data_IF_841396093543
#
_entry.id   IF_841396093543
#
_cell.length_a   1.000
_cell.length_b   1.000
_cell.length_c   1.000
_cell.angle_alpha   90.00
_cell.angle_beta   90.00
_cell.angle_gamma   90.00
#
_symmetry.space_group_name_H-M   'P 1'
#
loop_
_entity.id
_entity.type
_entity.pdbx_description
1 polymer ?
#
# COMPACT_ATOMS: atom_id res chain seq x y z
N UNK A 1 3.36 -5.53 -6.43
CA UNK A 1 2.55 -5.97 -7.26
C UNK A 1 2.68 -4.94 -8.24
N UNK A 2 2.31 -3.91 -8.55
CA UNK A 2 2.34 -2.91 -9.57
C UNK A 2 3.67 -3.04 -10.46
N UNK A 3 4.72 -2.61 -9.74
CA UNK A 3 6.17 -2.91 -10.20
C UNK A 3 6.15 -3.88 -10.98
N UNK A 4 5.84 -5.54 -10.14
CA UNK A 4 6.32 -6.55 -11.42
C UNK A 4 5.13 -6.84 -12.18
N UNK A 5 4.23 -6.07 -12.06
CA UNK A 5 3.42 -6.86 -13.12
C UNK A 5 4.34 -5.71 -14.27
N UNK A 6 4.25 -4.73 -14.19
CA UNK A 6 4.59 -3.59 -15.26
C UNK A 6 6.56 -4.15 -15.95
N UNK A 7 6.77 -4.67 -14.75
CA UNK A 7 8.33 -5.45 -15.25
C UNK A 7 7.88 -6.64 -16.91
N UNK A 8 7.35 -6.80 -16.01
CA UNK A 8 6.24 -7.98 -17.19
C UNK A 8 5.22 -7.71 -18.24
N UNK A 9 4.98 -6.93 -18.24
CA UNK A 9 3.89 -6.64 -18.80
C UNK A 9 2.63 -7.66 -18.84
N UNK A 10 2.30 -7.75 -17.35
CA UNK A 10 1.38 -8.60 -17.10
C UNK A 10 1.05 -8.73 -15.99
N UNK A 11 -0.13 -8.65 -15.36
CA UNK A 11 -1.09 -8.96 -14.34
C UNK A 11 -0.38 -9.78 -13.53
N UNK A 12 0.34 -9.64 -12.30
CA UNK A 12 0.82 -11.47 -11.99
C UNK A 12 -0.17 -10.91 -10.22
N UNK A 13 -0.33 -12.05 -9.50
CA UNK A 13 -0.39 -12.26 -8.11
C UNK A 13 0.35 -13.90 -7.62
N UNK A 14 0.61 -14.04 -6.65
CA UNK A 14 1.08 -15.55 -5.91
C UNK A 14 -0.12 -16.03 -5.75
N UNK A 15 0.08 -17.48 -6.74
CA UNK A 15 -1.16 -18.44 -6.69
C UNK A 15 -2.69 -17.90 -7.32
N UNK A 16 -3.40 -18.13 -6.24
CA UNK A 16 -4.94 -17.75 -6.55
C UNK A 16 -5.59 -16.17 -6.23
N UNK A 17 -4.35 -15.88 -5.65
CA UNK A 17 -4.69 -14.69 -4.83
C UNK A 17 -5.58 -14.37 -3.64
N UNK A 18 -6.18 -15.68 -2.86
CA UNK A 18 -7.35 -15.70 -2.24
C UNK A 18 -7.12 -15.17 -1.03
N UNK A 19 -5.96 -14.82 -0.41
CA UNK A 19 -5.39 -14.09 0.51
C UNK A 19 -6.15 -12.56 1.24
N UNK A 20 -6.27 -12.50 2.17
CA UNK A 20 -7.17 -11.14 2.96
C UNK A 20 -6.03 -10.06 3.32
N UNK A 21 -6.09 -9.52 3.18
CA UNK A 21 -5.13 -7.92 3.90
C UNK A 21 -6.25 -6.85 3.93
N UNK A 22 -5.93 -6.31 4.98
CA UNK A 22 -6.57 -4.78 5.94
C UNK A 22 -5.75 -3.97 4.74
N UNK A 23 -5.95 -3.01 4.73
CA UNK A 23 -5.71 -1.78 3.88
C UNK A 23 -6.12 -1.03 4.77
N UNK A 24 -5.34 0.69 4.82
CA UNK A 24 -5.84 1.59 5.10
C UNK A 24 -4.80 3.06 4.20
N UNK A 25 -5.73 4.06 3.97
CA UNK A 25 -5.47 5.27 3.66
C UNK A 25 -4.22 5.65 3.96
N UNK A 26 -3.38 6.64 3.73
CA UNK A 26 -1.96 7.39 4.12
C UNK A 26 -2.82 8.19 5.27
N UNK A 27 -3.20 9.37 4.85
CA UNK A 27 -4.38 10.40 5.31
C UNK A 27 -5.16 9.99 6.41
N UNK A 28 -5.49 8.88 6.73
CA UNK A 28 -6.73 8.21 7.26
C UNK A 28 -5.55 7.89 8.55
N UNK A 29 -4.69 7.21 8.52
CA UNK A 29 -3.54 6.38 9.62
C UNK A 29 -2.98 7.50 10.07
N UNK A 30 -2.33 8.39 9.21
CA UNK A 30 -2.11 9.89 10.08
C UNK A 30 -2.57 10.74 10.69
N UNK A 31 -3.96 11.06 10.22
CA UNK A 31 -5.19 11.49 10.82
C UNK A 31 -5.76 10.74 12.31
N UNK A 32 -5.65 9.81 11.89
CA UNK A 32 -6.15 8.85 13.38
C UNK A 32 -4.96 8.77 14.45
N UNK A 33 -3.62 8.94 13.95
CA UNK A 33 -2.58 9.15 15.28
C UNK A 33 -2.60 10.50 15.88
N UNK A 34 -2.64 11.20 14.91
CA UNK A 34 -2.90 13.03 16.01
C UNK A 34 -4.43 13.03 16.63
N UNK A 35 -5.68 12.23 16.41
CA UNK A 35 -6.55 11.80 17.01
C UNK A 35 -6.17 11.29 18.27
N UNK A 36 -5.45 10.28 18.33
CA UNK A 36 -4.81 9.49 19.29
C UNK A 36 -4.27 10.03 20.28
N UNK A 37 -2.95 10.83 19.80
CA UNK A 37 -2.42 11.96 20.60
C UNK A 37 -2.94 13.14 21.25
N UNK A 38 -3.93 13.94 20.80
CA UNK A 38 -4.82 14.94 20.92
C UNK A 38 -5.94 14.06 22.58
N UNK A 39 -6.30 12.84 22.33
CA UNK A 39 -6.72 12.17 23.47
C UNK A 39 -5.61 12.00 24.66
N UNK A 40 -4.94 11.31 23.99
CA UNK A 40 -4.01 10.91 25.49
C UNK A 40 -3.19 12.01 25.79
N UNK A 41 -3.02 13.27 25.23
CA UNK A 41 -2.49 14.65 25.98
C UNK A 41 -3.62 15.24 26.90
N UNK A 42 -5.44 14.87 26.74
CA UNK A 42 -5.97 15.07 27.43
C UNK A 42 -6.35 14.29 28.80
N UNK A 43 -6.43 13.17 28.73
CA UNK A 43 -6.66 12.01 29.51
C UNK A 43 -5.55 12.40 30.44
N UNK A 44 -4.00 12.70 30.65
CA UNK A 44 -3.07 12.88 31.21
C UNK A 44 -3.47 13.80 32.25
N UNK A 45 -4.47 15.39 31.80
CA UNK A 45 -4.61 16.10 32.44
C UNK A 45 -6.00 16.22 33.23
N UNK A 46 -6.72 15.06 32.91
CA UNK A 46 -8.04 14.94 33.52
C UNK A 46 -7.72 13.84 34.77
N UNK A 47 -5.90 13.15 35.19
CA UNK A 47 -6.31 12.65 36.59
C UNK A 47 -6.32 13.44 37.71
N UNK A 48 -6.08 14.47 37.29
CA UNK A 48 -5.84 16.34 38.85
C UNK A 48 -7.43 16.45 38.59
N UNK A 49 -8.15 16.47 37.72
CA UNK A 49 -9.37 17.39 37.74
C UNK A 49 -10.39 16.62 38.01
N UNK A 50 -11.19 16.26 38.76
CA UNK A 50 -12.67 15.36 39.41
C UNK A 50 -13.78 16.21 38.92
N UNK A 51 -13.47 16.14 37.52
CA UNK A 51 -15.15 16.62 36.35
C UNK A 51 -15.44 15.19 35.76
N UNK A 52 -16.92 15.21 36.04
CA UNK A 52 -17.75 13.78 35.54
C UNK A 52 -18.33 14.01 34.02
N UNK A 53 -17.20 13.76 33.66
CA UNK A 53 -17.85 13.31 32.02
C UNK A 53 -17.32 12.20 31.89
N UNK A 54 -18.45 11.23 30.91
CA UNK A 54 -18.67 10.13 30.76
C UNK A 54 -17.91 9.38 29.97
N UNK A 55 -16.35 9.52 29.95
CA UNK A 55 -15.81 8.88 28.86
C UNK A 55 -14.56 8.06 29.14
N UNK A 56 -14.58 7.22 28.36
CA UNK A 56 -13.82 6.20 28.62
C UNK A 56 -11.89 6.33 28.46
N UNK A 57 -11.33 6.45 29.89
CA UNK A 57 -9.93 6.83 28.94
C UNK A 57 -9.51 5.52 28.90
N UNK A 58 -8.26 5.79 27.83
CA UNK A 58 -7.39 5.44 26.84
C UNK A 58 -5.88 4.09 27.81
N UNK A 59 -6.67 3.43 27.33
CA UNK A 59 -5.96 2.13 28.10
C UNK A 59 -4.42 2.82 28.27
N UNK A 60 -3.79 2.25 29.15
CA UNK A 60 -1.97 2.60 29.53
C UNK A 60 -1.13 1.62 29.64
N UNK A 61 -1.67 0.37 29.77
CA UNK A 61 -1.04 -0.84 29.95
C UNK A 61 -0.69 -1.62 28.45
N UNK A 62 -0.19 -3.44 28.81
CA UNK A 62 -0.13 -3.72 27.57
C UNK A 62 -1.61 -3.65 26.13
N UNK A 63 -2.22 -2.98 26.98
CA UNK A 63 -3.39 -2.60 26.21
C UNK A 63 -2.87 -1.40 25.24
N UNK A 64 -2.82 -0.75 25.04
CA UNK A 64 -2.33 0.29 24.69
C UNK A 64 -2.09 0.71 23.11
N UNK A 65 -2.34 -0.48 22.20
CA UNK A 65 -1.95 -0.78 20.92
C UNK A 65 -3.49 -0.20 20.13
N UNK A 66 -3.51 0.31 19.36
CA UNK A 66 -4.40 0.96 18.17
C UNK A 66 -3.91 0.10 16.80
N UNK A 67 -4.78 -0.06 15.82
CA UNK A 67 -4.87 -0.66 14.64
C UNK A 67 -5.57 0.40 13.66
N UNK A 68 -5.10 0.79 12.54
CA UNK A 68 -5.88 1.37 12.00
C UNK A 68 -6.49 0.74 10.65
N UNK A 69 -7.95 0.61 10.04
CA UNK A 69 -8.27 -0.02 9.40
C UNK A 69 -9.65 0.38 8.38
N UNK A 70 -9.68 0.57 7.14
CA UNK A 70 -10.21 0.92 6.43
C UNK A 70 -11.45 -0.40 7.15
N UNK A 71 -12.81 -0.25 5.81
CA UNK A 71 -13.75 -0.74 6.81
C UNK A 71 -13.90 -2.06 6.43
N UNK A 72 -13.45 -2.34 5.21
CA UNK A 72 -13.47 -3.91 5.02
C UNK A 72 -12.39 -4.87 4.94
N UNK A 73 -11.25 -5.83 4.48
CA UNK A 73 -10.86 -6.42 4.22
C UNK A 73 -10.75 -6.78 2.34
N UNK A 74 -9.46 -6.87 1.71
CA UNK A 74 -9.71 -7.09 0.40
C UNK A 74 -9.09 -8.43 0.10
N UNK A 75 -9.05 -9.25 -0.75
CA UNK A 75 -8.38 -10.83 -1.33
C UNK A 75 -7.44 -9.78 -2.07
N UNK A 76 -6.14 -10.24 -2.14
CA UNK A 76 -4.57 -10.18 -2.77
C UNK A 76 -4.75 -9.41 -4.42
N UNK A 77 -5.85 -10.75 -5.24
CA UNK A 77 -6.22 -10.87 -6.39
C UNK A 77 -6.90 -10.54 -6.88
N UNK A 78 -7.61 -8.82 -5.88
CA UNK A 78 -8.71 -8.16 -6.50
C UNK A 78 -7.50 -7.06 -7.35
N UNK A 79 -7.11 -6.99 -6.28
CA UNK A 79 -5.47 -5.79 -6.68
C UNK A 79 -5.09 -5.70 -8.12
N UNK A 80 -4.76 -7.61 -8.32
CA UNK A 80 -3.89 -8.05 -9.56
C UNK A 80 -5.42 -7.86 -10.72
N UNK A 81 -6.57 -7.84 -10.65
CA UNK A 81 -7.37 -7.83 -11.34
C UNK A 81 -7.69 -6.22 -11.78
N UNK A 82 -7.92 -5.70 -10.60
CA UNK A 82 -7.89 -3.81 -11.19
C UNK A 82 -6.64 -3.89 -11.83
N UNK A 83 -5.53 -4.08 -11.76
CA UNK A 83 -3.99 -4.03 -12.79
C UNK A 83 -4.36 -4.71 -14.21
N UNK A 84 -4.88 -5.93 -14.41
CA UNK A 84 -5.06 -5.82 -15.40
C UNK A 84 -5.83 -5.29 -16.31
N UNK A 85 -6.88 -4.72 -15.53
CA UNK A 85 -8.26 -3.83 -16.00
C UNK A 85 -7.14 -2.68 -16.93
N UNK A 86 -6.46 -2.17 -15.73
CA UNK A 86 -5.99 -0.83 -16.16
C UNK A 86 -5.13 -1.16 -17.74
N UNK A 87 -4.16 -1.91 -17.45
CA UNK A 87 -3.43 -2.70 -18.23
C UNK A 87 -3.79 -3.14 -20.01
N UNK A 88 -5.04 -3.88 -20.03
CA UNK A 88 -5.95 -3.42 -20.83
C UNK A 88 -6.44 -2.14 -21.67
N UNK A 89 -6.68 -1.23 -20.52
CA UNK A 89 -7.25 0.42 -21.07
C UNK A 89 -5.79 0.93 -21.58
N UNK A 90 -4.36 0.52 -21.31
CA UNK A 90 -3.25 0.95 -21.68
C UNK A 90 -2.73 0.74 -22.89
N UNK A 91 -3.37 -0.55 -23.22
CA UNK A 91 -2.79 -1.68 -24.49
C UNK A 91 -0.97 -2.03 -23.81
N UNK A 92 -1.30 -2.18 -23.08
CA UNK A 92 0.37 -3.17 -22.41
C UNK A 92 -0.22 -4.69 -22.28
N UNK A 93 -0.91 -4.67 -22.28
CA UNK A 93 -1.67 -6.33 -22.61
C UNK A 93 -3.45 -6.63 -22.80
N UNK A 94 -3.54 -6.94 -23.76
CA UNK A 94 -4.86 -7.04 -24.16
C UNK A 94 -5.68 -8.20 -23.64
N UNK A 95 -5.28 -9.09 -22.57
CA UNK A 95 -5.72 -10.17 -22.58
C UNK A 95 -6.69 -10.21 -21.10
N UNK A 96 -6.40 -8.66 -20.59
CA UNK A 96 -7.09 -8.54 -19.41
C UNK A 96 -7.41 -9.55 -18.17
N UNK A 97 -6.45 -10.69 -18.35
CA UNK A 97 -6.22 -11.91 -17.57
C UNK A 97 -4.98 -11.33 -16.81
N UNK A 98 -4.91 -11.50 -15.09
CA UNK A 98 -4.40 -12.04 -14.25
C UNK A 98 -3.63 -13.53 -14.20
N UNK A 99 -2.43 -13.12 -14.49
CA UNK A 99 -1.26 -14.43 -13.92
C UNK A 99 -1.36 -15.02 -12.88
N UNK A 100 -1.70 -16.34 -12.24
CA UNK A 100 -1.35 -16.60 -10.73
C UNK A 100 0.32 -17.32 -10.97
N UNK A 101 1.27 -16.82 -9.94
CA UNK A 101 2.43 -17.65 -10.07
C UNK A 101 2.24 -18.82 -9.38
N UNK A 102 3.12 -19.98 -10.03
CA UNK A 102 3.04 -21.57 -8.80
C UNK A 102 4.64 -21.17 -8.14
N UNK A 103 5.11 -21.52 -6.88
CA UNK A 103 6.07 -21.68 -6.17
C UNK A 103 7.23 -21.63 -6.77
N UNK A 104 7.47 -22.51 -7.75
CA UNK A 104 8.27 -22.89 -9.16
C UNK A 104 8.61 -21.37 -10.14
N UNK A 105 7.51 -20.60 -10.37
CA UNK A 105 7.89 -19.61 -11.06
C UNK A 105 7.71 -18.18 -10.43
N UNK A 106 7.61 -18.39 -8.94
CA UNK A 106 7.62 -17.24 -8.15
C UNK A 106 9.09 -16.23 -8.44
N UNK A 107 10.38 -17.52 -8.69
CA UNK A 107 11.51 -16.42 -8.79
C UNK A 107 11.79 -15.49 -10.30
N UNK A 108 10.62 -15.68 -11.06
CA UNK A 108 10.54 -15.02 -12.41
C UNK A 108 10.13 -13.80 -12.03
N UNK A 109 8.90 -13.77 -11.52
CA UNK A 109 7.70 -12.50 -11.27
C UNK A 109 8.15 -11.96 -10.29
N UNK A 110 8.71 -12.35 -8.90
CA UNK A 110 8.81 -11.60 -7.65
C UNK A 110 10.38 -11.70 -6.86
N UNK A 111 10.33 -10.89 -6.67
CA UNK A 111 12.24 -10.33 -5.69
C UNK A 111 12.25 -11.56 -4.47
N UNK A 112 13.18 -12.25 -4.20
CA UNK A 112 13.38 -13.27 -3.18
C UNK A 112 12.71 -13.01 -1.97
N UNK A 113 11.83 -14.26 -1.43
CA UNK A 113 11.26 -13.92 0.11
C UNK A 113 9.99 -12.98 0.19
N UNK A 114 9.95 -12.28 -1.14
CA UNK A 114 8.21 -11.96 -1.68
C UNK A 114 6.90 -12.62 -1.44
N UNK A 115 7.06 -13.97 -1.88
CA UNK A 115 6.39 -14.87 -1.63
C UNK A 115 6.11 -14.81 -0.24
N UNK A 116 6.73 -15.03 0.79
CA UNK A 116 6.21 -15.23 2.14
C UNK A 116 6.01 -14.10 2.53
N UNK A 117 6.26 -13.07 2.58
CA UNK A 117 5.23 -11.95 2.84
C UNK A 117 3.96 -11.98 1.89
N UNK A 118 3.75 -11.69 0.85
CA UNK A 118 2.42 -11.59 -0.35
C UNK A 118 1.70 -12.36 -0.07
N UNK A 119 2.10 -14.32 0.06
CA UNK A 119 1.15 -14.96 -0.11
C UNK A 119 0.44 -15.21 1.41
N UNK A 120 1.23 -14.75 2.61
CA UNK A 120 -0.06 -14.84 3.55
C UNK A 120 -1.61 -13.70 3.71
N UNK A 121 -1.62 -13.98 5.05
CA UNK A 121 -2.64 -13.08 5.30
C UNK A 121 -2.75 -11.91 6.38
N UNK A 122 -2.95 -10.85 6.30
CA UNK A 122 -2.54 -9.98 7.49
C UNK A 122 -4.12 -9.20 7.72
N UNK A 123 -4.82 -9.23 8.82
CA UNK A 123 -5.81 -8.20 8.99
C UNK A 123 -5.91 -8.12 10.63
N UNK A 124 -6.01 -6.57 10.35
CA UNK A 124 -6.03 -5.51 11.40
C UNK A 124 -7.54 -5.34 11.75
N UNK A 125 -7.78 -5.02 12.61
CA UNK A 125 -9.60 -4.36 13.41
C UNK A 125 -9.02 -2.97 14.28
N UNK A 126 -10.00 -2.21 13.53
CA UNK A 126 -9.59 -0.41 14.18
C UNK A 126 -10.97 -0.66 15.28
N UNK A 127 -11.34 -1.77 16.11
CA UNK A 127 -12.01 -1.46 17.33
C UNK A 127 -11.97 -0.70 18.09
N UNK A 128 -10.93 0.25 18.75
CA UNK A 128 -10.50 0.86 19.63
C UNK A 128 -10.63 2.36 19.04
N UNK A 129 -10.19 2.10 17.49
CA UNK A 129 -10.37 3.55 17.07
C UNK A 129 -11.90 4.13 16.88
N UNK A 130 -12.37 2.83 16.77
CA UNK A 130 -14.14 3.28 16.30
C UNK A 130 -14.32 3.74 17.94
N UNK A 131 -14.54 2.67 18.97
CA UNK A 131 -15.49 2.93 20.20
C UNK A 131 -14.43 3.94 21.38
N UNK A 132 -13.31 3.98 20.97
CA UNK A 132 -12.76 5.18 22.34
C UNK A 132 -12.76 6.28 21.44
N UNK A 133 -12.49 6.00 20.14
CA UNK A 133 -11.84 7.69 19.40
C UNK A 133 -13.27 8.56 18.48
N UNK A 134 -13.85 7.73 18.45
CA UNK A 134 -15.14 8.03 17.55
C UNK A 134 -14.61 8.18 16.07
N UNK A 135 -13.55 7.29 15.65
CA UNK A 135 -12.99 7.24 14.33
C UNK A 135 -13.40 6.66 13.39
N UNK A 136 -13.58 6.95 12.19
CA UNK A 136 -14.10 6.21 10.67
C UNK A 136 -13.04 6.72 10.02
N UNK A 137 -12.66 5.39 8.66
CA UNK A 137 -11.90 5.98 7.83
C UNK A 137 -12.84 7.31 6.56
N UNK A 138 -12.07 7.81 5.96
CA UNK A 138 -12.78 8.37 5.05
C UNK A 138 -12.63 8.10 3.71
N UNK A 139 -11.57 7.39 3.34
CA UNK A 139 -10.38 6.86 2.13
C UNK A 139 -11.34 5.41 1.92
N UNK A 140 -11.70 5.03 1.35
CA UNK A 140 -12.20 3.61 1.16
C UNK A 140 -12.60 3.14 -0.05
N UNK A 141 -12.01 3.60 -1.12
CA UNK A 141 -11.73 3.31 -2.35
C UNK A 141 -10.31 2.90 -2.70
N UNK A 142 -9.65 1.51 -2.35
CA UNK A 142 -8.31 1.89 -2.72
C UNK A 142 -8.20 1.52 -4.21
N UNK A 143 -9.00 0.48 -5.00
CA UNK A 143 -9.35 0.37 -6.11
C UNK A 143 -8.82 1.68 -6.90
N UNK A 144 -9.36 3.06 -6.86
CA UNK A 144 -9.52 4.51 -7.27
C UNK A 144 -8.25 4.54 -7.84
N UNK A 145 -7.38 3.96 -6.75
CA UNK A 145 -5.82 4.89 -7.01
C UNK A 145 -4.90 3.43 -7.83
N UNK A 146 -4.98 3.00 -8.11
CA UNK A 146 -4.30 2.00 -8.29
C UNK A 146 -3.94 2.32 -9.99
N UNK A 147 -5.12 2.80 -10.62
CA UNK A 147 -4.58 3.40 -11.96
C UNK A 147 -3.75 4.82 -11.84
N UNK A 148 -3.84 5.36 -11.11
CA UNK A 148 -2.55 6.90 -10.51
C UNK A 148 -1.44 6.05 -9.85
N UNK A 149 -1.70 5.22 -9.48
CA UNK A 149 -0.27 4.39 -8.69
C UNK A 149 0.80 3.63 -10.52
N UNK A 150 -0.18 3.16 -11.19
CA UNK A 150 0.43 2.74 -12.56
C UNK A 150 0.90 3.87 -13.49
N UNK A 151 0.07 4.88 -13.61
CA UNK A 151 0.44 6.04 -14.53
C UNK A 151 1.64 6.90 -13.43
N UNK A 152 1.85 6.69 -12.00
CA UNK A 152 2.71 7.41 -11.59
C UNK A 152 4.40 6.24 -11.95
N UNK A 153 3.73 5.26 -11.80
CA UNK A 153 5.32 4.59 -12.30
C UNK A 153 5.97 4.39 -13.63
N UNK A 154 4.77 4.96 -14.98
CA UNK A 154 5.15 5.20 -15.91
C UNK A 154 5.81 6.34 -16.16
N UNK A 155 5.68 7.22 -15.49
CA UNK A 155 6.33 8.65 -15.46
C UNK A 155 7.69 7.97 -15.08
N UNK A 156 7.83 7.96 -13.92
CA UNK A 156 9.03 7.50 -13.10
C UNK A 156 9.90 6.87 -14.31
N UNK A 157 9.67 5.67 -14.80
CA UNK A 157 10.35 5.01 -15.82
C UNK A 157 10.99 5.65 -17.06
N UNK A 158 9.89 6.51 -17.71
CA UNK A 158 10.14 7.37 -18.46
C UNK A 158 11.49 8.43 -18.30
N UNK A 159 11.46 9.04 -16.89
CA UNK A 159 11.98 10.15 -16.75
C UNK A 159 13.34 9.75 -16.49
N UNK A 160 13.52 8.05 -15.44
CA UNK A 160 14.73 7.80 -15.54
C UNK A 160 15.50 7.11 -16.47
N UNK A 161 14.47 6.55 -18.01
CA UNK A 161 15.58 6.28 -19.14
C UNK A 161 15.93 7.90 -19.65
N UNK A 162 15.27 8.48 -19.57
CA UNK A 162 15.56 9.92 -20.64
C UNK A 162 16.99 10.20 -19.44
N UNK A 163 17.18 10.28 -18.45
CA UNK A 163 18.32 10.85 -17.15
C UNK A 163 19.47 10.24 -17.78
N UNK A 164 19.22 8.64 -17.94
CA UNK A 164 20.14 7.79 -18.22
C UNK A 164 20.92 8.21 -19.68
N UNK A 165 19.65 8.53 -20.55
CA UNK A 165 20.39 8.69 -22.45
C UNK A 165 21.19 10.04 -22.09
N UNK A 166 20.88 11.39 -21.26
CA UNK A 166 21.71 12.33 -20.75
C UNK A 166 22.84 11.98 -19.92
N UNK A 167 23.37 10.97 -19.50
CA UNK A 167 24.19 10.36 -18.55
C UNK A 167 25.32 9.84 -19.36
N UNK A 168 24.74 9.09 -20.29
CA UNK A 168 25.78 8.63 -21.55
C UNK A 168 26.02 9.28 -22.51
N UNK A 169 25.16 10.35 -22.83
CA UNK A 169 25.25 11.77 -23.78
C UNK A 169 26.79 12.64 -23.64
N UNK A 170 26.76 12.29 -22.27
CA UNK A 170 28.70 13.07 -21.76
C UNK A 170 29.45 12.38 -21.43
N UNK A 171 30.00 11.22 -22.44
CA UNK A 171 31.22 10.47 -22.54
C UNK A 171 31.92 11.36 -23.53
N UNK A 172 33.28 12.01 -23.16
CA UNK A 172 33.78 12.84 -24.05
C UNK A 172 34.91 12.49 -25.34
N UNK A 173 34.87 12.55 -25.99
CA UNK A 173 35.52 13.32 -27.46
C UNK A 173 36.77 12.56 -27.36
N UNK A 174 37.61 11.57 -28.65
CA UNK A 174 38.41 10.70 -28.65
C UNK A 174 39.59 11.36 -28.05
N UNK A 175 40.43 10.85 -27.58
CA UNK A 175 41.85 11.32 -27.33
C UNK A 175 42.71 11.92 -28.54
N UNK A 176 42.89 13.73 -28.58
CA UNK A 176 43.99 13.93 -29.82
C UNK A 176 44.90 13.04 -30.02
N UNK A 177 45.75 13.10 -31.49
CA UNK A 177 46.86 12.16 -31.55
C UNK A 177 48.35 13.20 -31.26
N UNK A 178 48.84 12.40 -30.72
CA UNK A 178 50.14 12.65 -30.58
C UNK A 178 51.25 12.43 -32.23
#
# INVERSE_FOLDING_TARGET
MVESSLKHKQAVQIGKGLNYWSKVHVVDLAVFYIHLFGRALKDTQDETSNVGQSQVSLPKSEDAYYFVQEVDDFQLGEMAQEIAKHFQQLAINDSGLVKGTSPEEEAVYWEPGISGYLGGNSRSRAVKGKELLAWEPKYTDFKSYIGEEIQCMLRLQHQTRENAEDANGFEVSQPLPL
#
